data_IF_117830804086
#
_entry.id   IF_117830804086
#
_cell.length_a   1.000
_cell.length_b   1.000
_cell.length_c   1.000
_cell.angle_alpha   90.00
_cell.angle_beta   90.00
_cell.angle_gamma   90.00
#
_symmetry.space_group_name_H-M   'P 1'
#
loop_
_entity.id
_entity.type
_entity.pdbx_description
1 polymer ?
#
# COMPACT_ATOMS: atom_id res chain seq x y z
N UNK A 1 12.74 39.00 32.39
CA UNK A 1 14.06 37.72 31.48
C UNK A 1 13.29 36.16 32.27
N UNK A 2 12.30 35.62 31.14
CA UNK A 2 11.80 34.57 31.37
C UNK A 2 12.71 33.83 31.17
N UNK A 3 13.37 32.83 31.69
CA UNK A 3 14.07 31.52 31.25
C UNK A 3 13.41 30.49 30.29
N UNK A 4 13.45 30.45 28.69
CA UNK A 4 13.43 29.42 27.80
C UNK A 4 13.63 28.43 28.54
N UNK A 5 12.95 27.77 29.47
CA UNK A 5 13.03 26.05 29.05
C UNK A 5 13.30 25.65 28.08
N UNK A 6 14.14 24.72 27.51
CA UNK A 6 14.91 23.82 26.95
C UNK A 6 13.68 22.75 26.62
N UNK A 7 12.87 22.68 25.45
CA UNK A 7 12.41 21.55 25.35
C UNK A 7 13.11 20.10 25.43
N UNK A 8 13.21 19.46 26.98
CA UNK A 8 13.76 18.27 26.97
C UNK A 8 13.66 17.06 26.10
N UNK A 9 15.18 17.30 25.43
CA UNK A 9 14.96 15.72 24.30
C UNK A 9 14.45 14.72 24.47
N UNK A 10 14.09 14.16 25.97
CA UNK A 10 13.79 12.86 26.26
C UNK A 10 12.08 12.76 26.44
N UNK A 11 11.25 13.75 26.48
CA UNK A 11 9.76 13.83 26.63
C UNK A 11 9.79 13.23 25.24
N UNK A 12 9.52 11.77 25.07
CA UNK A 12 8.90 11.07 24.42
C UNK A 12 7.43 11.82 24.08
N UNK A 13 6.84 12.55 23.06
CA UNK A 13 5.86 12.96 22.63
C UNK A 13 4.55 11.74 22.43
N UNK A 14 4.04 11.30 22.97
CA UNK A 14 3.19 10.31 22.92
C UNK A 14 1.91 10.77 22.26
N UNK A 15 1.74 11.79 21.67
CA UNK A 15 0.73 11.99 21.42
C UNK A 15 1.30 11.71 19.45
N UNK A 16 2.81 12.38 19.06
CA UNK A 16 2.97 12.06 18.13
C UNK A 16 3.97 10.50 17.45
N UNK A 17 4.13 10.21 18.31
CA UNK A 17 4.14 8.59 18.51
C UNK A 17 2.83 7.67 17.93
N UNK A 18 1.80 8.14 18.74
CA UNK A 18 0.33 7.29 18.54
C UNK A 18 -0.04 8.12 17.06
N UNK A 19 0.14 8.95 17.04
CA UNK A 19 -0.08 9.49 15.70
C UNK A 19 0.59 8.63 14.57
N UNK A 20 1.87 8.46 14.66
CA UNK A 20 2.95 7.72 13.70
C UNK A 20 2.10 6.39 13.45
N UNK A 21 2.17 5.43 14.99
CA UNK A 21 1.76 4.63 15.26
C UNK A 21 0.05 4.04 14.12
N UNK A 22 -0.80 5.22 14.20
CA UNK A 22 -1.89 4.87 13.28
C UNK A 22 -1.37 5.48 12.04
N UNK A 23 -1.17 6.07 11.44
CA UNK A 23 -0.32 6.25 10.17
C UNK A 23 -0.12 5.46 9.55
N UNK A 24 0.81 4.10 10.18
CA UNK A 24 1.50 3.03 10.03
C UNK A 24 0.57 1.73 9.69
N UNK A 25 -0.16 1.95 10.45
CA UNK A 25 -1.48 1.33 10.92
C UNK A 25 -2.66 1.03 9.68
N UNK A 26 -2.61 2.09 9.26
CA UNK A 26 -3.42 2.84 7.91
C UNK A 26 -3.02 2.41 5.95
N UNK A 27 -1.45 2.63 6.61
CA UNK A 27 -0.39 2.02 5.03
C UNK A 27 -0.47 0.66 5.37
N UNK A 28 -0.30 0.14 6.78
CA UNK A 28 -0.31 -1.78 6.33
C UNK A 28 -1.57 -2.24 5.87
N UNK A 29 -2.62 -1.57 6.43
CA UNK A 29 -4.12 -2.15 6.06
C UNK A 29 -5.02 -1.70 4.52
N UNK A 30 -4.17 -1.07 4.06
CA UNK A 30 -3.80 -0.01 2.72
C UNK A 30 -3.52 -1.54 2.24
N UNK A 31 -2.01 -1.40 2.32
CA UNK A 31 -1.35 -2.70 2.06
C UNK A 31 -1.78 -4.25 1.39
N UNK A 32 -2.04 -4.61 3.12
CA UNK A 32 -3.21 -5.80 3.09
C UNK A 32 -4.63 -5.94 2.22
N UNK A 33 -4.94 -4.44 1.91
CA UNK A 33 -6.39 -5.01 1.46
C UNK A 33 -6.04 -4.68 -0.58
N UNK A 34 -4.86 -4.18 -0.47
CA UNK A 34 -4.27 -4.33 -2.28
C UNK A 34 -3.91 -5.33 -2.71
N UNK A 35 -3.06 -6.10 -1.75
CA UNK A 35 -2.64 -7.54 -1.73
C UNK A 35 -3.73 -8.44 -1.55
N UNK A 36 -4.83 -8.65 -1.19
CA UNK A 36 -5.92 -9.39 -0.95
C UNK A 36 -6.50 -9.46 -2.01
N UNK A 37 -6.81 -8.13 -2.87
CA UNK A 37 -7.69 -7.82 -4.42
C UNK A 37 -6.50 -8.58 -5.56
N UNK A 38 -5.63 -8.17 -5.69
CA UNK A 38 -4.67 -8.83 -6.12
C UNK A 38 -4.41 -10.48 -6.11
N UNK A 39 -4.50 -11.20 -5.14
CA UNK A 39 -4.66 -12.49 -5.06
C UNK A 39 -5.87 -13.10 -5.71
N UNK A 40 -6.86 -12.12 -5.22
CA UNK A 40 -8.64 -12.80 -5.94
C UNK A 40 -8.52 -12.72 -7.07
N UNK A 41 -8.12 -11.35 -7.96
CA UNK A 41 -8.02 -11.45 -9.50
C UNK A 41 -7.07 -12.36 -9.75
N UNK A 42 -5.73 -12.37 -9.49
CA UNK A 42 -4.89 -13.92 -9.77
C UNK A 42 -5.71 -15.23 -10.03
N UNK A 43 -6.41 -15.44 -8.99
CA UNK A 43 -7.14 -16.66 -8.95
C UNK A 43 -8.18 -17.00 -9.81
N UNK A 44 -9.08 -15.32 -9.94
CA UNK A 44 -10.18 -15.76 -10.58
C UNK A 44 -9.65 -15.80 -12.30
N UNK A 45 -8.12 -15.33 -12.72
CA UNK A 45 -7.98 -15.04 -13.86
C UNK A 45 -7.40 -16.20 -14.42
N UNK A 46 -6.76 -16.97 -13.60
CA UNK A 46 -6.36 -18.29 -13.68
C UNK A 46 -7.27 -19.35 -13.49
N UNK A 47 -8.29 -19.21 -12.93
CA UNK A 47 -9.67 -20.14 -13.27
C UNK A 47 -10.42 -20.24 -14.46
N UNK A 48 -10.26 -18.94 -14.90
CA UNK A 48 -11.14 -18.42 -16.39
C UNK A 48 -9.93 -18.83 -17.39
N UNK A 49 -8.48 -19.04 -17.32
CA UNK A 49 -7.98 -19.08 -18.11
C UNK A 49 -7.65 -20.57 -18.64
N UNK A 50 -7.65 -21.00 -17.39
CA UNK A 50 -7.06 -22.59 -17.29
C UNK A 50 -8.56 -23.54 -17.81
N UNK A 51 -9.87 -22.89 -17.23
CA UNK A 51 -11.05 -23.13 -18.33
C UNK A 51 -11.01 -23.11 -19.58
N UNK A 52 -10.37 -22.28 -20.77
CA UNK A 52 -10.05 -22.14 -21.58
C UNK A 52 -8.85 -23.22 -22.37
N UNK A 53 -9.58 -23.53 -23.29
CA UNK A 53 -8.79 -24.75 -24.48
C UNK A 53 -8.08 -24.58 -25.47
N UNK A 54 -7.05 -23.62 -24.66
CA UNK A 54 -6.79 -22.60 -26.24
C UNK A 54 -5.12 -22.82 -26.76
N UNK A 55 -4.79 -23.04 -27.51
CA UNK A 55 -3.09 -23.34 -27.76
C UNK A 55 -2.73 -21.66 -27.59
N UNK A 56 -1.49 -21.72 -26.72
CA UNK A 56 -0.93 -20.39 -26.54
C UNK A 56 -1.57 -19.71 -25.29
N UNK A 57 -2.24 -20.77 -24.19
CA UNK A 57 -2.29 -20.62 -22.57
C UNK A 57 -0.91 -20.01 -22.02
N UNK A 58 -0.25 -20.54 -21.89
CA UNK A 58 1.22 -20.16 -20.79
C UNK A 58 1.22 -18.88 -21.24
N UNK A 59 1.24 -18.37 -22.51
CA UNK A 59 1.59 -17.11 -22.84
C UNK A 59 0.71 -16.09 -22.64
N UNK A 60 -0.23 -16.58 -22.65
CA UNK A 60 -1.51 -15.34 -22.28
C UNK A 60 -1.96 -15.51 -20.10
N UNK A 61 -1.30 -16.75 -19.74
CA UNK A 61 -0.94 -16.17 -18.25
C UNK A 61 -0.13 -15.83 -17.82
N UNK A 62 1.09 -15.48 -18.77
CA UNK A 62 2.38 -14.77 -18.68
C UNK A 62 2.16 -13.31 -18.98
N UNK A 63 1.23 -13.34 -19.86
CA UNK A 63 0.67 -11.52 -20.10
C UNK A 63 -0.22 -11.30 -19.28
N UNK A 64 -1.07 -12.03 -18.61
CA UNK A 64 -2.11 -11.91 -17.35
C UNK A 64 -1.26 -11.24 -16.36
N UNK A 65 -0.93 -12.30 -15.62
CA UNK A 65 0.29 -12.49 -14.78
C UNK A 65 1.08 -10.73 -14.88
N UNK A 66 1.81 -10.67 -15.63
CA UNK A 66 3.01 -9.35 -15.99
C UNK A 66 1.62 -8.18 -15.58
N UNK A 67 0.74 -8.20 -16.62
CA UNK A 67 -0.24 -7.00 -16.91
C UNK A 67 -0.95 -6.64 -15.28
N UNK A 68 -1.29 -7.79 -14.38
CA UNK A 68 -1.84 -7.52 -13.14
C UNK A 68 -0.73 -7.03 -11.79
N UNK A 69 0.80 -7.78 -12.37
CA UNK A 69 1.58 -7.47 -11.36
C UNK A 69 2.07 -5.78 -11.98
N UNK A 70 2.08 -5.52 -13.10
CA UNK A 70 1.97 -3.42 -13.15
C UNK A 70 1.05 -2.95 -12.81
N UNK A 71 -0.48 -3.46 -13.08
CA UNK A 71 -1.45 -2.64 -12.40
C UNK A 71 -0.76 -2.33 -11.26
N UNK A 72 -0.37 -3.41 -9.87
CA UNK A 72 -0.61 -4.00 -8.55
C UNK A 72 0.52 -2.96 -8.46
N UNK A 73 1.65 -2.79 -8.96
CA UNK A 73 2.94 -1.59 -8.78
C UNK A 73 2.36 -0.69 -8.66
N UNK A 74 1.89 -0.07 -9.86
CA UNK A 74 0.94 1.31 -10.01
C UNK A 74 0.02 1.54 -8.94
N UNK A 75 -1.15 0.78 -9.12
CA UNK A 75 -1.50 0.67 -7.64
C UNK A 75 -0.81 0.89 -6.50
N UNK A 76 0.05 0.61 -5.88
CA UNK A 76 0.67 0.57 -4.84
C UNK A 76 1.20 2.10 -4.92
N UNK A 77 2.26 2.50 -5.64
CA UNK A 77 2.87 3.63 -6.10
C UNK A 77 1.60 4.90 -5.78
N UNK A 78 0.80 4.82 -6.41
CA UNK A 78 -0.63 5.55 -6.41
C UNK A 78 -0.60 5.89 -4.94
N UNK A 79 -0.79 4.77 -4.23
CA UNK A 79 -1.79 4.56 -2.74
C UNK A 79 -0.58 5.51 -2.20
N UNK A 80 0.80 4.70 -2.43
CA UNK A 80 1.64 5.52 -1.00
C UNK A 80 1.97 7.38 -1.36
N UNK A 81 1.34 7.49 -2.63
CA UNK A 81 1.41 8.99 -3.32
C UNK A 81 0.40 9.54 -2.47
N UNK A 82 -0.28 9.28 -2.32
CA UNK A 82 -2.03 9.51 -1.72
C UNK A 82 -1.64 9.73 -0.04
N UNK A 83 -0.94 8.54 0.46
CA UNK A 83 -0.86 8.47 1.59
C UNK A 83 0.08 9.68 2.31
N UNK A 84 1.56 9.94 1.35
CA UNK A 84 2.51 10.88 1.51
C UNK A 84 1.68 12.14 1.25
N UNK A 85 0.95 12.61 0.50
CA UNK A 85 -0.38 13.86 0.05
C UNK A 85 -0.68 14.11 1.98
N UNK A 86 -1.49 13.06 2.30
CA UNK A 86 -2.40 13.03 3.11
C UNK A 86 -1.47 12.92 4.64
N UNK A 87 -0.50 12.47 4.64
CA UNK A 87 0.44 12.83 5.91
C UNK A 87 1.23 14.29 6.03
N UNK A 88 1.81 14.47 4.56
CA UNK A 88 1.96 16.25 4.41
C UNK A 88 1.23 16.94 4.68
N UNK A 89 0.13 16.75 4.87
CA UNK A 89 -1.25 18.16 4.76
C UNK A 89 -1.73 18.02 5.73
N UNK A 90 -0.89 16.92 7.12
CA UNK A 90 -1.51 17.24 8.01
C UNK A 90 -0.45 17.79 9.29
N UNK A 91 0.94 18.08 9.15
CA UNK A 91 2.00 18.11 9.54
C UNK A 91 1.95 19.89 9.24
N UNK A 92 1.58 20.60 8.35
CA UNK A 92 1.21 22.22 8.47
C UNK A 92 -0.07 22.56 9.19
#
# INVERSE_FOLDING_TARGET
>A
MGSQEDPDPWKIDLRNVAGSLRNLLIVYIVGLFMLFIYISLLGIGLRILLELSIQGREVIMAIYGATLTTLWLYGWWTSIKYLRKAFISRAG
#
